data_IF_513854024231
#
_entry.id   IF_513854024231
#
_cell.length_a   1.000
_cell.length_b   1.000
_cell.length_c   1.000
_cell.angle_alpha   90.00
_cell.angle_beta   90.00
_cell.angle_gamma   90.00
#
_symmetry.space_group_name_H-M   'P 1'
#
loop_
_entity.id
_entity.type
_entity.pdbx_description
1 polymer ?
#
# COMPACT_ATOMS: atom_id res chain seq x y z
N UNK A 1 1.13 9.50 -4.62
CA UNK A 1 0.22 8.39 -4.05
C UNK A 1 -0.88 9.15 -3.87
N UNK A 2 -2.10 8.61 -3.39
CA UNK A 2 -3.33 9.44 -2.59
C UNK A 2 -3.70 8.53 -1.11
N UNK A 3 -3.29 9.00 -0.53
CA UNK A 3 -4.22 8.14 0.72
C UNK A 3 -5.75 8.48 1.16
N UNK A 4 -6.67 8.40 0.18
CA UNK A 4 -7.81 8.32 -0.04
C UNK A 4 -8.65 7.59 0.98
N UNK A 5 -8.08 6.45 1.80
CA UNK A 5 -8.94 5.38 2.30
C UNK A 5 -9.56 6.28 3.74
N UNK A 6 -10.79 5.98 4.32
CA UNK A 6 -10.94 6.40 5.32
C UNK A 6 -9.73 5.61 6.76
N UNK A 7 -9.67 6.10 7.67
CA UNK A 7 -8.57 6.41 8.66
C UNK A 7 -9.10 5.62 10.12
N UNK A 8 -9.02 4.15 9.21
CA UNK A 8 -9.56 3.23 10.39
C UNK A 8 -8.52 2.61 11.42
N UNK A 9 -7.00 2.79 10.86
CA UNK A 9 -5.87 2.06 11.74
C UNK A 9 -5.64 3.59 12.45
N UNK A 10 -5.28 3.06 14.19
CA UNK A 10 -4.24 4.50 15.20
C UNK A 10 -3.18 4.64 14.92
N UNK A 11 -2.06 5.42 14.67
CA UNK A 11 -1.17 5.39 14.71
C UNK A 11 -0.36 6.53 16.24
N UNK A 12 0.10 5.60 17.07
CA UNK A 12 0.57 6.36 17.78
C UNK A 12 2.13 6.44 17.89
N UNK A 13 2.88 7.44 18.42
CA UNK A 13 4.10 8.43 17.92
C UNK A 13 4.70 8.91 18.85
N UNK A 14 5.27 7.80 19.81
CA UNK A 14 6.73 9.12 20.27
C UNK A 14 7.66 9.49 19.81
N UNK A 15 7.49 11.14 19.52
CA UNK A 15 8.28 12.02 18.74
C UNK A 15 9.19 13.23 19.97
N UNK A 16 10.39 13.81 19.16
CA UNK A 16 10.91 14.77 20.06
C UNK A 16 9.73 15.78 20.15
N UNK A 17 10.36 16.97 21.06
CA UNK A 17 9.38 18.28 20.72
C UNK A 17 9.99 19.04 19.79
N UNK A 18 11.08 18.53 19.16
CA UNK A 18 11.46 19.71 17.65
C UNK A 18 10.94 18.86 16.83
N UNK A 19 10.06 17.93 16.68
CA UNK A 19 9.86 16.89 15.63
C UNK A 19 8.32 17.64 15.32
N UNK A 20 7.60 17.43 16.36
CA UNK A 20 6.55 17.66 16.82
C UNK A 20 5.89 19.34 16.38
N UNK A 21 7.14 20.03 16.80
CA UNK A 21 6.69 21.71 16.14
C UNK A 21 7.21 22.01 14.85
N UNK A 22 7.94 21.04 14.20
CA UNK A 22 8.00 21.48 13.20
C UNK A 22 7.19 20.72 11.92
N UNK A 23 6.67 19.76 12.23
CA UNK A 23 5.51 19.07 11.59
C UNK A 23 3.95 20.12 11.78
N UNK A 24 4.16 20.82 13.34
CA UNK A 24 2.98 21.15 13.39
C UNK A 24 2.92 22.73 12.34
N UNK A 25 4.01 23.30 12.31
CA UNK A 25 4.51 24.55 11.57
C UNK A 25 3.81 24.15 9.81
N UNK A 26 4.70 22.94 9.46
CA UNK A 26 4.16 22.65 8.13
C UNK A 26 2.30 22.58 7.99
N UNK A 27 2.18 21.99 8.96
CA UNK A 27 0.68 21.47 9.02
C UNK A 27 -0.11 22.83 8.98
N UNK A 28 0.10 24.23 9.66
CA UNK A 28 -0.47 25.15 9.71
C UNK A 28 -0.38 25.81 8.48
N UNK A 29 1.05 25.86 7.89
CA UNK A 29 0.81 26.41 6.87
C UNK A 29 0.27 26.02 5.07
N UNK A 30 0.61 24.94 5.25
CA UNK A 30 -0.67 24.02 4.59
C UNK A 30 -2.23 23.68 4.88
N UNK A 31 -2.59 24.41 6.16
CA UNK A 31 -4.08 24.19 6.40
C UNK A 31 -4.60 22.92 6.23
N UNK A 32 -3.64 22.51 7.23
CA UNK A 32 -4.20 20.47 7.17
C UNK A 32 -3.73 20.39 8.42
N UNK A 33 -4.21 18.93 9.30
CA UNK A 33 -4.30 18.79 10.08
C UNK A 33 -2.67 17.78 10.23
N UNK A 34 -2.05 17.63 11.77
CA UNK A 34 -0.35 17.11 11.63
C UNK A 34 -0.36 16.14 10.98
N UNK A 35 -1.80 15.08 11.29
CA UNK A 35 -1.88 13.57 10.53
C UNK A 35 -1.82 13.97 9.08
N UNK A 36 -2.72 14.56 8.47
CA UNK A 36 -3.05 14.66 7.01
C UNK A 36 -1.14 14.87 6.23
N UNK A 37 -0.96 16.13 6.94
CA UNK A 37 0.63 16.53 7.00
C UNK A 37 1.78 15.19 6.61
N UNK A 38 1.54 14.62 7.53
CA UNK A 38 2.53 13.39 8.10
C UNK A 38 2.26 12.40 6.37
N UNK A 39 0.79 12.21 6.07
CA UNK A 39 0.56 11.50 4.94
C UNK A 39 0.95 12.40 3.18
N UNK A 40 1.03 13.40 2.89
CA UNK A 40 1.65 13.99 2.32
C UNK A 40 2.99 14.07 2.39
N UNK A 41 3.98 14.25 3.26
CA UNK A 41 5.20 13.92 3.30
C UNK A 41 5.84 12.84 3.13
N UNK A 42 4.61 11.73 3.46
CA UNK A 42 5.35 10.11 2.69
C UNK A 42 5.34 9.82 1.39
N UNK A 43 4.07 10.25 1.16
CA UNK A 43 3.55 9.87 -0.44
C UNK A 43 4.84 10.62 -1.16
N UNK A 44 5.17 12.42 -0.65
CA UNK A 44 6.52 13.07 -1.82
C UNK A 44 7.80 11.81 -1.79
N UNK A 45 8.01 11.48 -0.23
CA UNK A 45 9.50 10.90 0.02
C UNK A 45 9.20 9.12 -0.74
N UNK A 46 8.20 8.43 -0.92
CA UNK A 46 7.87 8.09 -1.66
C UNK A 46 7.67 7.58 -3.30
N UNK A 47 7.59 9.04 -3.75
CA UNK A 47 7.38 9.13 -5.08
C UNK A 47 9.01 9.73 -5.48
N UNK A 48 9.41 10.39 -4.76
CA UNK A 48 11.06 11.00 -4.86
C UNK A 48 11.61 9.89 -4.71
N UNK A 49 11.84 8.68 -4.04
CA UNK A 49 12.32 6.94 -3.92
C UNK A 49 12.05 6.28 -4.94
N UNK A 50 10.65 6.43 -5.42
CA UNK A 50 10.21 5.20 -6.51
C UNK A 50 9.94 4.34 -5.70
N UNK A 51 9.49 4.39 -4.57
CA UNK A 51 8.87 3.39 -3.49
C UNK A 51 7.53 2.92 -3.80
N UNK A 52 6.87 2.09 -4.67
CA UNK A 52 5.76 1.62 -4.98
C UNK A 52 5.06 0.63 -3.77
N UNK A 53 4.35 1.61 -2.87
CA UNK A 53 3.52 0.50 -2.02
C UNK A 53 2.13 -0.27 -2.64
N UNK A 54 2.40 -1.62 -2.88
CA UNK A 54 1.29 -2.39 -3.18
C UNK A 54 -0.10 -2.12 -1.84
N UNK A 55 -0.66 -2.12 -2.60
CA UNK A 55 -2.04 -1.69 -2.09
C UNK A 55 -2.62 -3.48 -1.89
N UNK A 56 -2.57 -3.89 -0.33
CA UNK A 56 -3.13 -4.86 -0.12
C UNK A 56 -3.93 -6.03 -0.69
N UNK A 57 -5.46 -4.84 -1.19
CA UNK A 57 -7.03 -5.24 -2.10
C UNK A 57 -6.33 -6.02 -3.41
N UNK A 58 -4.92 -5.93 -3.66
CA UNK A 58 -4.60 -6.17 -5.02
C UNK A 58 -4.17 -7.83 -4.83
N UNK A 59 -4.01 -8.66 -3.89
CA UNK A 59 -2.95 -9.90 -3.77
C UNK A 59 -4.10 -10.67 -3.34
N UNK A 60 -5.61 -10.63 -3.97
CA UNK A 60 -6.35 -11.96 -3.75
C UNK A 60 -6.95 -12.33 -4.99
N UNK A 61 -6.27 -11.81 -5.91
CA UNK A 61 -7.33 -11.75 -7.43
C UNK A 61 -5.94 -12.15 -8.62
N UNK A 62 -5.03 -13.15 -7.88
CA UNK A 62 -3.89 -13.98 -8.64
C UNK A 62 -3.77 -15.35 -8.32
N UNK A 63 -4.66 -16.07 -7.94
CA UNK A 63 -4.62 -17.33 -7.56
C UNK A 63 -5.75 -18.47 -8.04
N UNK A 64 -6.17 -17.80 -9.29
CA UNK A 64 -7.09 -19.27 -9.48
C UNK A 64 -6.65 -19.59 -11.10
N UNK A 65 -5.07 -19.97 -11.18
CA UNK A 65 -4.65 -20.89 -12.31
C UNK A 65 -5.31 -22.04 -12.21
N UNK A 66 -6.10 -22.15 -13.24
CA UNK A 66 -7.19 -23.42 -13.76
C UNK A 66 -5.69 -24.17 -14.27
N UNK A 67 -5.62 -25.12 -13.36
CA UNK A 67 -4.59 -26.77 -14.06
C UNK A 67 -5.46 -27.39 -14.46
N UNK A 68 -5.67 -27.03 -15.98
CA UNK A 68 -6.23 -27.52 -16.95
C UNK A 68 -5.00 -28.31 -18.23
N UNK A 69 -4.25 -29.26 -17.45
CA UNK A 69 -3.64 -30.06 -18.20
C UNK A 69 -3.85 -31.61 -18.37
N UNK A 70 -4.30 -31.88 -19.44
CA UNK A 70 -4.85 -33.25 -20.18
C UNK A 70 -4.36 -34.34 -19.11
N UNK A 71 -5.12 -35.04 -18.54
CA UNK A 71 -4.87 -36.93 -18.38
C UNK A 71 -6.27 -37.68 -19.18
N UNK A 72 -5.21 -37.96 -20.07
CA UNK A 72 -5.44 -39.78 -20.31
C UNK A 72 -5.01 -39.94 -21.64
N UNK A 73 -3.78 -40.49 -21.14
CA UNK A 73 -3.33 -42.06 -22.15
C UNK A 73 -4.13 -43.19 -21.99
N UNK A 74 -4.70 -43.44 -23.15
CA UNK A 74 -5.22 -44.49 -23.42
C UNK A 74 -4.61 -45.45 -24.64
N UNK A 75 -3.74 -46.05 -23.73
CA UNK A 75 -3.65 -47.89 -24.10
C UNK A 75 -4.31 -48.07 -24.44
N UNK A 76 -4.84 -48.72 -26.09
CA UNK A 76 -5.48 -49.58 -25.95
C UNK A 76 -5.84 -50.17 -27.68
N UNK A 77 -5.12 -51.47 -27.85
CA UNK A 77 -5.37 -52.54 -28.93
C UNK A 77 -5.56 -52.17 -29.94
N UNK A 78 -4.55 -52.35 -31.30
CA UNK A 78 -4.85 -53.13 -32.57
C UNK A 78 -3.35 -53.92 -32.93
N UNK A 79 -3.22 -54.48 -33.26
CA UNK A 79 -4.31 -55.49 -34.23
C UNK A 79 -3.53 -56.78 -34.23
#
# INVERSE_FOLDING_TARGET
MRFTDLKSETLNLRVSRKFKQALKKAAEHEQRSMVNMLEVLLCDYCDHKGIVLQSPEASQELGQGRAVTGRKKNVGVSI
#
